data_IF_714645944634
#
_entry.id   IF_714645944634
#
_cell.length_a   1.000
_cell.length_b   1.000
_cell.length_c   1.000
_cell.angle_alpha   90.00
_cell.angle_beta   90.00
_cell.angle_gamma   90.00
#
_symmetry.space_group_name_H-M   'P 1'
#
loop_
_entity.id
_entity.type
_entity.pdbx_description
1 polymer ?
#
# COMPACT_ATOMS: atom_id res chain seq x y z
N UNK A 1 -9.02 17.09 -3.82
CA UNK A 1 -9.02 15.93 -3.11
C UNK A 1 -7.32 15.84 -2.97
N UNK A 2 -7.37 15.18 -1.88
CA UNK A 2 -5.83 14.34 -0.97
C UNK A 2 -5.08 13.88 -1.95
N UNK A 3 -3.50 13.88 -2.18
CA UNK A 3 -2.95 12.88 -2.36
C UNK A 3 -3.04 11.46 -2.02
N UNK A 4 -3.04 10.19 -1.85
CA UNK A 4 -3.01 9.11 -1.59
C UNK A 4 -1.62 8.45 -0.91
N UNK A 5 -1.90 8.16 0.20
CA UNK A 5 -0.77 7.73 1.17
C UNK A 5 -0.29 6.21 0.72
N UNK A 6 0.53 5.68 0.28
CA UNK A 6 0.75 3.96 0.74
C UNK A 6 1.50 3.98 1.90
N UNK A 7 0.94 2.83 2.37
CA UNK A 7 1.73 2.70 3.68
C UNK A 7 1.67 0.81 3.78
N UNK A 8 3.04 0.52 4.16
CA UNK A 8 3.47 -0.59 4.44
C UNK A 8 3.58 -1.01 5.08
N UNK A 9 2.85 -2.22 6.03
CA UNK A 9 3.05 -2.61 7.77
C UNK A 9 3.90 -4.25 7.56
N UNK A 10 4.35 -4.66 8.36
CA UNK A 10 4.36 -6.07 8.33
C UNK A 10 3.31 -6.83 9.23
N UNK A 11 3.36 -8.11 9.11
CA UNK A 11 2.20 -8.51 9.74
C UNK A 11 2.40 -8.52 11.46
N UNK A 12 2.65 -7.97 11.77
CA UNK A 12 3.06 -7.78 13.40
C UNK A 12 2.42 -6.33 13.66
N UNK A 13 2.29 -5.60 12.76
CA UNK A 13 2.07 -3.91 12.49
C UNK A 13 2.97 -2.78 12.44
N UNK A 14 3.92 -3.43 12.29
CA UNK A 14 5.56 -2.23 12.27
C UNK A 14 5.32 -1.69 10.62
N UNK A 15 5.53 -0.20 11.04
CA UNK A 15 5.48 0.16 9.57
C UNK A 15 6.60 0.25 8.74
N UNK A 16 6.96 -0.43 7.90
CA UNK A 16 8.17 -0.40 7.58
C UNK A 16 8.53 0.74 5.79
N UNK A 17 7.54 1.13 5.93
CA UNK A 17 7.05 2.23 4.48
C UNK A 17 6.08 3.10 4.53
N UNK A 18 6.12 4.60 4.68
CA UNK A 18 5.03 5.56 3.93
C UNK A 18 5.40 6.70 3.14
N UNK A 19 4.24 6.76 1.98
CA UNK A 19 5.04 7.81 1.20
C UNK A 19 3.55 8.20 0.25
N UNK A 20 3.83 9.46 0.51
CA UNK A 20 2.28 10.42 -0.58
C UNK A 20 2.66 9.93 -2.37
N UNK A 21 1.38 9.42 -2.47
CA UNK A 21 1.79 9.80 -4.15
C UNK A 21 0.74 10.64 -4.60
N UNK A 22 1.64 11.18 -5.61
CA UNK A 22 1.15 11.99 -6.90
C UNK A 22 0.53 11.26 -7.68
N UNK A 23 -0.90 11.58 -7.83
CA UNK A 23 -1.49 10.57 -9.22
C UNK A 23 -2.06 9.34 -9.12
N UNK A 24 -2.02 8.47 -9.67
CA UNK A 24 -3.66 6.97 -9.34
C UNK A 24 -2.51 6.34 -9.85
N UNK A 25 -0.60 6.13 -9.93
CA UNK A 25 -0.04 5.24 -10.20
C UNK A 25 1.55 5.02 -9.01
N UNK A 26 1.83 4.50 -8.84
CA UNK A 26 2.98 4.57 -8.31
C UNK A 26 3.63 2.71 -7.85
N UNK A 27 5.30 3.05 -8.34
CA UNK A 27 5.93 2.11 -8.11
C UNK A 27 6.52 2.20 -6.88
N UNK A 28 6.18 1.38 -5.78
CA UNK A 28 6.98 1.20 -4.42
C UNK A 28 8.49 0.32 -4.18
N UNK A 29 9.08 0.74 -3.56
CA UNK A 29 10.32 -0.01 -3.75
C UNK A 29 10.15 -1.58 -3.36
N UNK A 30 11.26 -2.60 -3.86
CA UNK A 30 11.46 -4.26 -3.59
C UNK A 30 10.94 -4.08 -1.98
N UNK A 31 10.33 -5.22 -1.25
CA UNK A 31 10.80 -4.91 0.49
C UNK A 31 10.82 -6.61 0.40
N UNK A 32 11.47 -7.02 1.60
CA UNK A 32 11.92 -8.43 2.11
C UNK A 32 10.52 -9.40 1.78
N UNK A 33 10.99 -10.60 1.89
CA UNK A 33 10.76 -12.29 0.97
C UNK A 33 9.13 -12.63 2.10
N UNK A 34 8.88 -11.47 3.13
CA UNK A 34 8.01 -11.73 3.57
C UNK A 34 6.56 -10.97 3.01
N UNK A 35 5.66 -11.47 4.12
CA UNK A 35 4.12 -10.93 3.54
C UNK A 35 3.97 -9.74 4.45
N UNK A 36 3.47 -8.65 3.66
CA UNK A 36 3.25 -7.32 4.25
C UNK A 36 1.70 -7.01 3.76
N UNK A 37 1.49 -5.97 5.07
CA UNK A 37 -0.18 -5.45 4.83
C UNK A 37 0.14 -4.01 4.09
N UNK A 38 -0.21 -3.70 2.42
CA UNK A 38 -0.46 -2.78 1.90
C UNK A 38 -2.01 -1.67 2.19
N UNK A 39 -1.44 -0.79 2.61
CA UNK A 39 -2.91 0.40 2.72
C UNK A 39 -2.29 1.16 2.01
N UNK A 40 -3.82 2.18 1.19
CA UNK A 40 -3.36 2.94 0.89
C UNK A 40 -4.86 4.19 0.82
N UNK A 41 -4.74 5.18 0.84
CA UNK A 41 -6.09 5.69 1.73
C UNK A 41 -5.33 6.99 1.84
N UNK A 42 -6.43 7.77 2.27
CA UNK A 42 -6.14 9.72 2.94
C UNK A 42 -6.35 9.00 4.83
N UNK A 43 -4.77 9.68 5.37
CA UNK A 43 -4.80 9.44 6.51
C UNK A 43 -5.68 10.37 7.83
N UNK A 44 -5.64 11.47 6.63
CA UNK A 44 -7.09 12.36 7.17
C UNK A 44 -8.09 12.29 7.53
N UNK A 45 -8.67 11.66 6.67
CA UNK A 45 -10.43 11.55 6.67
C UNK A 45 -10.59 9.68 7.16
N UNK A 46 -9.25 9.26 7.57
CA UNK A 46 -8.83 7.87 8.43
C UNK A 46 -9.64 6.83 6.76
N UNK A 47 -9.69 7.39 5.57
CA UNK A 47 -10.66 5.99 4.82
C UNK A 47 -8.87 5.49 4.13
N UNK A 48 -9.03 3.94 4.37
CA UNK A 48 -8.57 2.82 4.16
C UNK A 48 -8.61 2.15 3.38
N UNK A 49 -7.70 1.41 2.02
CA UNK A 49 -7.80 0.28 1.33
C UNK A 49 -6.72 -0.32 1.88
N UNK A 50 -7.14 -1.22 2.47
CA UNK A 50 -5.97 -2.93 2.73
C UNK A 50 -6.00 -3.84 1.79
N UNK A 51 -4.85 -4.47 1.74
CA UNK A 51 -4.46 -6.06 1.25
C UNK A 51 -3.39 -6.65 2.00
N UNK A 52 -3.64 -7.89 2.25
CA UNK A 52 -2.21 -8.68 2.50
C UNK A 52 -1.61 -8.95 0.97
N UNK A 53 0.21 -8.96 0.99
CA UNK A 53 0.55 -9.40 -0.42
C UNK A 53 1.82 -9.86 0.05
N UNK A 54 1.91 -11.21 -0.85
CA UNK A 54 2.84 -12.06 -0.31
C UNK A 54 4.56 -11.42 -1.57
N UNK A 55 5.10 -11.89 -1.19
CA UNK A 55 6.35 -11.39 -2.10
C UNK A 55 6.23 -11.96 -3.83
N UNK A 56 5.16 -13.22 -3.90
CA UNK A 56 5.12 -13.86 -5.65
C UNK A 56 3.90 -12.90 -5.61
N UNK A 57 2.56 -12.19 -5.36
CA UNK A 57 2.26 -11.00 -5.48
C UNK A 57 2.91 -9.70 -6.03
N UNK A 58 3.61 -9.60 -5.05
CA UNK A 58 4.49 -8.37 -5.07
C UNK A 58 5.12 -8.34 -6.50
N UNK A 59 6.31 -9.35 -6.98
CA UNK A 59 6.65 -9.70 -7.86
C UNK A 59 6.14 -10.36 -9.46
N UNK A 60 4.87 -10.37 -8.99
CA UNK A 60 3.61 -10.76 -10.39
C UNK A 60 2.91 -9.55 -10.79
N UNK A 61 3.52 -8.21 -10.43
CA UNK A 61 3.07 -7.06 -11.27
C UNK A 61 2.76 -6.17 -10.50
N UNK A 62 1.15 -5.39 -11.04
CA UNK A 62 0.22 -4.55 -10.67
C UNK A 62 -0.47 -4.99 -9.19
N UNK A 63 -0.52 -4.32 -8.38
CA UNK A 63 -1.52 -3.86 -7.21
C UNK A 63 -2.66 -2.70 -7.43
N UNK A 64 -3.82 -3.48 -7.45
CA UNK A 64 -5.19 -2.45 -7.83
C UNK A 64 -5.52 -1.82 -6.47
N UNK A 65 -6.10 -1.02 -6.32
CA UNK A 65 -7.21 -0.30 -5.44
C UNK A 65 -7.95 0.47 -5.46
N UNK A 66 -9.38 -0.04 -5.77
CA UNK A 66 -10.12 0.73 -5.56
C UNK A 66 -11.46 1.50 -5.05
N UNK A 67 -11.52 2.47 -5.13
CA UNK A 67 -12.01 3.36 -3.98
C UNK A 67 -13.21 3.75 -4.48
N UNK A 68 -13.91 2.92 -5.45
CA UNK A 68 -15.32 3.97 -6.08
C UNK A 68 -16.62 2.62 -5.13
N UNK A 69 -15.53 1.75 -4.18
CA UNK A 69 -17.07 1.24 -3.61
C UNK A 69 -17.38 2.12 -2.24
#
# INVERSE_FOLDING_TARGET
>A
MSDAVVEVRKTDGDRVYVRRIIGRTFRPPIFASETHVVRVGDPNEERWLERSVSEEEWGRGKLVFDFSV
#
